data_IF_386017265553
#
_entry.id   IF_386017265553
#
_cell.length_a   1.000
_cell.length_b   1.000
_cell.length_c   1.000
_cell.angle_alpha   90.00
_cell.angle_beta   90.00
_cell.angle_gamma   90.00
#
_symmetry.space_group_name_H-M   'P 1'
#
loop_
_entity.id
_entity.type
_entity.pdbx_description
1 polymer ?
#
# COMPACT_ATOMS: atom_id res chain seq x y z
N UNK A 1 -3.56 -17.43 -1.39
CA UNK A 1 -2.89 -17.13 -2.46
C UNK A 1 -1.46 -17.18 -2.13
N UNK A 2 -0.36 -18.33 -2.32
CA UNK A 2 1.21 -17.89 -1.61
C UNK A 2 1.80 -16.67 -2.24
N UNK A 3 1.51 -17.00 -3.95
CA UNK A 3 2.52 -16.15 -4.55
C UNK A 3 1.78 -14.89 -4.40
N UNK A 4 0.64 -14.58 -4.91
CA UNK A 4 0.00 -13.39 -4.88
C UNK A 4 0.56 -12.36 -3.71
N UNK A 5 0.46 -12.84 -2.32
CA UNK A 5 1.16 -12.28 -1.18
C UNK A 5 2.66 -12.20 -1.30
N UNK A 6 2.85 -12.99 -1.74
CA UNK A 6 4.73 -13.08 -2.06
C UNK A 6 5.00 -11.68 -2.99
N UNK A 7 4.57 -11.54 -3.73
CA UNK A 7 4.39 -11.00 -5.03
C UNK A 7 3.69 -9.40 -4.37
N UNK A 8 3.09 -9.14 -3.74
CA UNK A 8 2.40 -8.11 -3.23
C UNK A 8 3.19 -7.40 -2.05
N UNK A 9 3.88 -8.50 -1.65
CA UNK A 9 5.33 -8.00 -0.25
C UNK A 9 6.50 -7.40 -0.71
N UNK A 10 6.39 -7.74 -2.00
CA UNK A 10 7.83 -7.34 -3.00
C UNK A 10 7.42 -6.01 -3.64
N UNK A 11 6.14 -5.63 -4.32
CA UNK A 11 5.80 -4.83 -4.85
C UNK A 11 5.92 -3.53 -4.02
N UNK A 12 4.82 -3.90 -2.39
CA UNK A 12 4.98 -3.04 -1.50
C UNK A 12 6.36 -2.36 -1.20
N UNK A 13 7.47 -3.38 -0.83
CA UNK A 13 8.56 -2.96 -0.75
C UNK A 13 9.26 -1.85 -1.52
N UNK A 14 9.28 -2.04 -3.22
CA UNK A 14 9.35 -1.19 -3.86
C UNK A 14 8.58 0.24 -3.89
N UNK A 15 7.52 -0.08 -3.53
CA UNK A 15 6.63 1.23 -3.05
C UNK A 15 6.36 2.33 -1.93
N UNK A 16 7.37 1.38 -1.20
CA UNK A 16 7.60 2.42 0.26
C UNK A 16 8.87 2.95 0.28
N UNK A 17 9.84 1.93 -0.51
CA UNK A 17 11.06 2.57 -0.19
C UNK A 17 11.67 1.97 0.97
N UNK A 18 11.15 0.90 1.26
CA UNK A 18 11.29 -0.06 2.79
C UNK A 18 11.36 -0.94 3.05
N UNK A 19 12.36 -1.61 3.64
CA UNK A 19 11.54 -3.41 3.75
C UNK A 19 10.44 -3.33 4.50
N UNK A 20 9.28 -4.59 4.83
CA UNK A 20 8.56 -4.74 5.16
C UNK A 20 8.81 -5.03 6.48
N UNK A 21 7.66 -4.38 7.65
CA UNK A 21 8.03 -5.28 8.71
C UNK A 21 6.46 -5.77 8.91
N UNK A 22 6.69 -6.15 10.57
CA UNK A 22 5.33 -7.53 10.64
C UNK A 22 3.74 -6.22 10.83
N UNK A 23 3.83 -4.93 11.25
CA UNK A 23 2.85 -3.89 11.01
C UNK A 23 2.39 -3.61 9.90
N UNK A 24 3.39 -4.11 8.18
CA UNK A 24 2.57 -3.91 7.30
C UNK A 24 1.91 -5.15 6.80
N UNK A 25 2.28 -6.29 7.39
CA UNK A 25 1.24 -7.48 7.05
C UNK A 25 0.30 -7.14 7.24
N UNK A 26 -0.95 -6.76 7.70
CA UNK A 26 -2.02 -6.23 7.59
C UNK A 26 -2.42 -5.16 6.58
N UNK A 27 -1.76 -4.65 6.10
CA UNK A 27 -1.84 -3.69 4.71
C UNK A 27 -2.29 -4.73 3.73
N UNK A 28 -0.86 -5.65 3.60
CA UNK A 28 -0.58 -6.58 2.72
C UNK A 28 -2.18 -7.79 2.19
N UNK A 29 -2.31 -8.11 3.18
CA UNK A 29 -3.48 -9.10 3.50
C UNK A 29 -4.75 -8.29 2.82
N UNK A 30 -5.18 -7.09 3.45
CA UNK A 30 -6.32 -6.47 2.85
C UNK A 30 -5.87 -6.50 1.34
N UNK A 31 -4.72 -5.97 1.06
CA UNK A 31 -4.86 -5.54 -0.90
C UNK A 31 -5.03 -7.03 -1.46
N UNK A 32 -4.34 -8.25 -0.68
CA UNK A 32 -4.79 -9.58 -1.32
C UNK A 32 -6.42 -9.82 -1.30
N UNK A 33 -6.72 -9.86 -0.26
CA UNK A 33 -8.36 -10.12 -0.25
C UNK A 33 -8.88 -9.19 -1.32
N UNK A 34 -8.77 -7.62 -1.20
CA UNK A 34 -9.24 -7.01 -2.20
C UNK A 34 -9.19 -7.34 -3.99
N UNK A 35 -7.58 -7.55 -3.58
CA UNK A 35 -7.71 -8.12 -5.24
C UNK A 35 -8.29 -9.68 -6.07
N UNK A 36 -8.45 -10.36 -4.73
CA UNK A 36 -8.83 -11.70 -4.97
C UNK A 36 -10.51 -11.19 -5.38
N UNK A 37 -11.17 -9.51 -5.47
CA UNK A 37 -12.71 -9.70 -5.78
C UNK A 37 -12.10 -9.45 -7.85
N UNK A 38 -11.55 -9.49 -8.18
CA UNK A 38 -10.25 -8.66 -9.55
C UNK A 38 -9.77 -9.56 -9.97
N UNK A 39 -10.35 -11.36 -9.53
CA UNK A 39 -9.30 -12.60 -9.94
C UNK A 39 -7.59 -12.08 -10.02
N UNK A 40 -7.01 -11.35 -8.75
CA UNK A 40 -5.58 -10.95 -9.10
C UNK A 40 -5.25 -10.42 -9.85
N UNK A 41 -5.66 -9.55 -10.54
CA UNK A 41 -5.12 -8.91 -11.81
C UNK A 41 -4.02 -7.95 -11.25
N UNK A 42 -3.00 -7.61 -11.65
CA UNK A 42 -1.40 -6.94 -11.41
C UNK A 42 -2.10 -5.46 -11.15
N UNK A 43 -3.35 -5.00 -12.06
CA UNK A 43 -3.96 -3.94 -11.51
C UNK A 43 -4.33 -3.65 -10.97
N UNK A 44 -5.43 -4.50 -9.94
CA UNK A 44 -6.05 -4.56 -8.86
C UNK A 44 -4.59 -4.50 -7.66
N UNK A 45 -3.91 -5.27 -7.81
CA UNK A 45 -3.25 -5.18 -6.59
C UNK A 45 -2.46 -3.82 -6.72
N UNK A 46 -1.48 -3.56 -7.81
CA UNK A 46 -0.89 -2.15 -7.76
C UNK A 46 -2.12 -0.99 -7.28
N UNK A 47 -3.29 -1.29 -7.73
CA UNK A 47 -4.29 0.05 -7.23
C UNK A 47 -4.76 -0.41 -5.67
N UNK A 48 -4.44 -1.25 -5.22
CA UNK A 48 -4.44 -1.66 -3.64
C UNK A 48 -3.44 -1.15 -3.31
N UNK A 49 -2.03 -1.03 -3.71
CA UNK A 49 -0.82 -0.40 -3.02
C UNK A 49 -0.93 1.08 -2.87
N UNK A 50 -1.13 1.75 -4.26
CA UNK A 50 -1.49 3.06 -4.66
C UNK A 50 -2.67 3.39 -3.53
N UNK A 51 -3.79 3.12 -3.30
CA UNK A 51 -4.72 3.45 -2.35
C UNK A 51 -4.68 3.32 -0.85
N UNK A 52 -3.46 2.82 -0.36
CA UNK A 52 -2.71 1.99 1.07
C UNK A 52 -2.29 3.47 1.88
N UNK A 53 -2.21 2.92 2.84
CA UNK A 53 -2.08 4.53 3.51
C UNK A 53 -0.72 4.67 3.87
N UNK A 54 0.10 3.40 4.01
CA UNK A 54 1.66 3.22 3.66
C UNK A 54 2.29 3.89 2.21
N UNK A 55 1.28 3.72 1.10
CA UNK A 55 1.80 4.61 0.16
C UNK A 55 1.57 6.03 0.27
N UNK A 56 0.37 6.53 0.49
CA UNK A 56 -0.12 7.94 0.49
C UNK A 56 0.17 8.84 1.64
N UNK A 57 0.86 8.12 2.58
CA UNK A 57 1.23 9.17 3.54
C UNK A 57 3.10 8.98 3.79
N UNK A 58 3.59 8.51 2.76
CA UNK A 58 4.94 8.68 2.36
C UNK A 58 5.24 10.20 2.40
N UNK A 59 5.97 10.92 3.47
CA UNK A 59 6.54 12.17 3.47
C UNK A 59 6.38 12.71 4.19
N UNK A 60 6.99 13.51 4.81
CA UNK A 60 6.68 14.61 6.28
C UNK A 60 5.61 15.17 6.21
N UNK A 61 4.84 15.29 7.68
CA UNK A 61 3.56 15.33 7.47
C UNK A 61 3.67 16.92 6.81
N UNK A 62 2.10 17.19 5.84
CA UNK A 62 1.88 18.30 5.41
C UNK A 62 2.34 19.73 5.82
N UNK A 63 3.59 20.51 5.50
CA UNK A 63 3.75 21.69 6.16
C UNK A 63 2.65 22.62 6.62
N UNK A 64 3.02 23.00 7.48
CA UNK A 64 2.17 24.37 8.18
C UNK A 64 1.30 24.87 7.42
N UNK A 65 1.71 25.30 6.33
CA UNK A 65 0.67 26.07 5.24
C UNK A 65 -0.45 25.40 4.53
N UNK A 66 0.23 23.80 4.04
CA UNK A 66 -0.83 22.72 3.63
C UNK A 66 -2.22 22.62 4.51
N UNK A 67 -1.48 22.39 6.45
CA UNK A 67 -2.28 22.12 7.12
C UNK A 67 -3.25 23.17 7.40
N UNK A 68 -2.98 24.82 7.08
CA UNK A 68 -3.42 26.17 7.37
C UNK A 68 -5.09 26.46 6.29
N UNK A 69 -4.41 25.93 5.25
CA UNK A 69 -5.47 26.02 3.94
C UNK A 69 -6.61 25.17 3.88
N UNK A 70 -6.58 23.82 5.12
CA UNK A 70 -7.79 22.69 5.30
C UNK A 70 -8.57 23.27 6.43
N UNK A 71 -8.76 24.39 6.57
CA UNK A 71 -9.72 24.84 7.79
C UNK A 71 -10.84 25.85 7.40
#
# INVERSE_FOLDING_TARGET
>A
ARFVTALTEKLMMYAINRNLEYFDMPQVRAIVRGAAKNNYTLSSIVLGIVNSDSFRKQGPEPGPMVAALRR
#
